data_IF_439371491114
#
_entry.id   IF_439371491114
#
_cell.length_a   1.000
_cell.length_b   1.000
_cell.length_c   1.000
_cell.angle_alpha   90.00
_cell.angle_beta   90.00
_cell.angle_gamma   90.00
#
_symmetry.space_group_name_H-M   'P 1'
#
loop_
_entity.id
_entity.type
_entity.pdbx_description
1 polymer ?
#
# COMPACT_ATOMS: atom_id res chain seq x y z
N UNK A 1 83.54 -24.47 9.28
CA UNK A 1 84.31 -23.07 8.48
C UNK A 1 83.65 -22.15 7.68
N UNK A 2 83.67 -20.80 8.48
CA UNK A 2 83.21 -19.71 7.81
C UNK A 2 83.91 -19.33 6.78
N UNK A 3 83.79 -18.52 6.06
CA UNK A 3 84.35 -17.57 5.37
C UNK A 3 83.28 -16.85 4.68
N UNK A 4 83.40 -15.05 4.67
CA UNK A 4 82.31 -14.25 4.43
C UNK A 4 83.43 -12.95 4.46
N UNK A 5 82.93 -12.03 3.85
CA UNK A 5 82.39 -11.73 2.49
C UNK A 5 83.81 -11.03 1.73
N UNK A 6 83.41 -9.92 0.67
CA UNK A 6 84.24 -8.62 0.06
C UNK A 6 83.43 -7.67 -0.83
N UNK A 7 83.03 -6.78 -1.70
CA UNK A 7 82.62 -5.67 -1.14
C UNK A 7 82.38 -4.67 -2.00
N UNK A 8 81.90 -3.83 -1.18
CA UNK A 8 80.89 -2.22 -2.84
C UNK A 8 82.27 -1.62 -3.10
N UNK A 9 82.55 -0.97 -4.14
CA UNK A 9 82.94 0.07 -4.60
C UNK A 9 82.06 0.70 -5.62
N UNK A 10 81.46 1.99 -5.63
CA UNK A 10 81.96 3.02 -6.08
C UNK A 10 82.73 4.35 -5.69
N UNK A 11 82.98 5.44 -5.96
CA UNK A 11 82.09 5.44 -7.17
C UNK A 11 83.37 6.62 -8.19
N UNK A 12 82.88 7.03 -9.56
CA UNK A 12 83.54 8.21 -9.85
C UNK A 12 82.50 9.33 -11.06
N UNK A 13 83.03 10.47 -10.67
CA UNK A 13 81.92 11.87 -10.97
C UNK A 13 83.40 12.49 -11.53
N UNK A 14 82.85 12.52 -13.17
CA UNK A 14 83.75 14.03 -13.86
C UNK A 14 82.51 14.05 -15.00
N UNK A 15 81.78 15.26 -16.00
CA UNK A 15 82.14 16.22 -15.18
C UNK A 15 80.95 17.37 -16.22
N UNK A 16 80.99 18.41 -16.01
CA UNK A 16 79.76 19.51 -16.50
C UNK A 16 79.78 20.04 -18.20
N UNK A 17 78.66 19.51 -18.80
CA UNK A 17 78.51 20.72 -19.83
C UNK A 17 77.15 20.88 -19.96
N UNK A 18 77.06 22.35 -19.55
CA UNK A 18 75.36 23.45 -19.95
C UNK A 18 75.15 22.79 -20.87
N UNK A 19 73.82 22.92 -20.97
CA UNK A 19 73.02 23.36 -22.19
C UNK A 19 71.40 23.74 -21.85
N UNK A 20 70.97 24.75 -22.00
CA UNK A 20 69.59 25.29 -21.99
C UNK A 20 68.57 24.40 -21.32
N UNK A 21 67.92 25.07 -21.07
CA UNK A 21 66.69 24.71 -20.26
C UNK A 21 65.21 25.09 -21.53
N UNK A 22 64.56 23.97 -21.54
CA UNK A 22 63.25 23.08 -22.43
C UNK A 22 61.77 22.52 -21.11
N UNK A 23 61.08 22.87 -20.25
CA UNK A 23 60.46 22.19 -19.83
C UNK A 23 59.67 21.43 -20.61
N UNK A 24 59.62 20.17 -20.75
CA UNK A 24 58.79 19.00 -21.16
C UNK A 24 58.04 19.00 -20.14
N UNK A 25 56.91 19.59 -20.19
CA UNK A 25 55.81 18.95 -19.63
C UNK A 25 55.43 17.65 -19.97
N UNK A 26 55.81 16.21 -19.18
CA UNK A 26 55.36 15.32 -19.84
C UNK A 26 53.90 15.24 -18.76
N UNK A 27 52.99 15.44 -19.69
CA UNK A 27 51.92 15.22 -18.74
C UNK A 27 51.21 13.66 -19.10
N UNK A 28 51.68 12.74 -17.81
CA UNK A 28 51.53 11.79 -17.79
C UNK A 28 49.71 11.68 -17.62
N UNK A 29 49.06 11.46 -18.70
CA UNK A 29 47.48 11.36 -19.23
C UNK A 29 46.98 10.43 -18.06
N UNK A 30 46.26 11.06 -17.21
CA UNK A 30 45.16 10.40 -16.29
C UNK A 30 44.34 8.78 -17.59
N UNK A 31 45.18 8.09 -17.69
CA UNK A 31 43.75 7.44 -18.19
C UNK A 31 42.86 7.66 -17.62
N UNK A 32 41.62 8.00 -18.32
CA UNK A 32 40.13 8.04 -17.48
C UNK A 32 39.63 6.11 -17.34
N UNK A 33 38.88 6.10 -16.44
CA UNK A 33 38.45 4.98 -15.92
C UNK A 33 38.38 4.31 -17.12
N UNK A 34 38.71 3.21 -16.91
CA UNK A 34 38.08 2.17 -18.64
C UNK A 34 36.62 2.46 -18.50
N UNK A 35 36.29 2.77 -19.67
CA UNK A 35 34.35 2.76 -19.97
C UNK A 35 33.80 1.87 -19.20
N UNK A 36 33.25 1.65 -18.22
CA UNK A 36 32.26 -0.02 -17.83
C UNK A 36 31.87 -0.01 -19.19
N UNK A 37 32.09 -1.78 -19.50
CA UNK A 37 31.44 -2.26 -20.92
C UNK A 37 29.92 -1.25 -20.64
N UNK A 38 29.57 -1.05 -22.00
CA UNK A 38 27.87 -0.03 -22.19
C UNK A 38 27.12 -1.38 -21.52
N UNK A 39 26.88 -1.02 -20.51
CA UNK A 39 25.61 -1.72 -19.51
C UNK A 39 24.46 -2.36 -20.79
N UNK A 40 24.27 -3.67 -20.55
CA UNK A 40 23.11 -4.40 -21.48
C UNK A 40 21.60 -3.75 -21.09
N UNK A 41 21.15 -2.50 -22.48
CA UNK A 41 19.96 -1.91 -22.00
C UNK A 41 18.57 -2.56 -21.46
N UNK A 42 18.84 -3.69 -22.14
CA UNK A 42 17.90 -4.77 -22.00
C UNK A 42 17.69 -5.28 -20.57
N UNK A 43 19.13 -5.22 -19.53
CA UNK A 43 19.30 -5.66 -18.20
C UNK A 43 19.25 -4.33 -17.63
N UNK A 44 18.80 -3.18 -17.84
CA UNK A 44 18.41 -1.91 -17.37
C UNK A 44 17.10 -1.02 -17.52
N UNK A 45 16.20 -2.11 -16.49
CA UNK A 45 15.39 -1.39 -16.37
C UNK A 45 15.19 0.13 -15.87
N UNK A 46 14.31 0.87 -16.38
CA UNK A 46 14.26 2.44 -15.67
C UNK A 46 13.27 2.19 -15.36
N UNK A 47 13.35 2.88 -13.12
CA UNK A 47 12.59 2.72 -12.80
C UNK A 47 11.44 3.21 -12.77
N UNK A 48 10.17 2.79 -12.32
CA UNK A 48 8.77 3.97 -12.30
C UNK A 48 8.32 3.90 -11.09
N UNK A 49 7.14 4.77 -11.41
CA UNK A 49 6.28 5.11 -10.66
C UNK A 49 6.02 3.79 -9.11
N UNK A 50 6.07 2.97 -9.78
CA UNK A 50 5.77 1.67 -8.94
C UNK A 50 6.60 1.21 -8.18
N UNK A 51 8.33 1.38 -8.36
CA UNK A 51 9.54 1.13 -7.46
C UNK A 51 9.60 1.30 -6.22
N UNK A 52 9.40 2.76 -6.22
CA UNK A 52 8.66 3.16 -4.90
C UNK A 52 10.83 3.06 -4.46
N UNK A 53 11.76 3.71 -5.12
CA UNK A 53 13.10 3.72 -4.41
C UNK A 53 13.50 4.35 -2.96
N UNK A 54 13.96 3.67 -2.55
CA UNK A 54 14.26 4.77 -1.09
C UNK A 54 15.66 5.32 -1.44
N UNK A 55 15.76 6.88 -1.78
CA UNK A 55 16.90 7.50 -1.60
C UNK A 55 17.02 8.21 -0.92
N UNK A 56 16.36 8.45 0.13
CA UNK A 56 17.08 9.60 1.29
C UNK A 56 17.54 8.68 2.14
N UNK A 57 18.00 7.38 2.04
CA UNK A 57 18.94 7.24 3.16
C UNK A 57 20.35 6.79 2.95
N UNK A 58 21.47 7.85 3.21
CA UNK A 58 22.68 7.89 3.04
C UNK A 58 23.62 6.82 3.42
N UNK A 59 23.84 6.32 2.23
CA UNK A 59 24.90 4.98 1.98
C UNK A 59 24.37 3.62 1.73
N UNK A 60 23.19 3.74 1.17
CA UNK A 60 21.97 3.09 0.69
C UNK A 60 21.80 2.96 -1.16
N UNK A 61 22.00 1.89 -1.53
CA UNK A 61 22.12 2.24 -3.07
C UNK A 61 21.03 1.18 -3.94
N UNK A 62 20.85 0.19 -3.37
CA UNK A 62 19.66 -0.77 -4.07
C UNK A 62 18.51 -1.01 -3.24
N UNK A 63 18.12 -0.02 -2.38
CA UNK A 63 16.93 0.17 -1.77
C UNK A 63 15.79 0.32 -2.42
N UNK A 64 14.82 -0.18 -1.59
CA UNK A 64 13.25 -0.02 -1.87
C UNK A 64 12.45 -0.61 -1.50
N UNK A 65 11.19 -0.27 -1.28
CA UNK A 65 10.34 -0.81 -1.31
C UNK A 65 9.92 -1.79 -2.08
N UNK A 66 8.92 -3.06 -1.90
CA UNK A 66 8.11 -3.90 -2.78
C UNK A 66 7.56 -3.31 -3.70
N UNK A 67 7.51 -3.55 -5.55
CA UNK A 67 6.66 -2.84 -6.33
C UNK A 67 5.37 -2.62 -6.07
N UNK A 68 4.86 -1.76 -6.08
CA UNK A 68 3.15 -1.74 -6.41
C UNK A 68 2.61 -2.29 -7.34
N UNK A 69 2.78 -3.57 -7.16
CA UNK A 69 2.36 -4.21 -8.98
C UNK A 69 1.31 -4.59 -8.62
N UNK A 70 0.28 -4.97 -9.32
CA UNK A 70 -0.98 -6.06 -9.68
C UNK A 70 -0.60 -7.16 -9.34
N UNK A 71 -1.13 -7.28 -7.67
CA UNK A 71 -1.28 -9.25 -7.15
C UNK A 71 -2.35 -9.56 -7.39
N UNK A 72 -2.89 -10.59 -7.11
CA UNK A 72 -3.95 -11.55 -7.02
C UNK A 72 -5.18 -10.82 -6.75
N UNK A 73 -6.34 -11.40 -7.47
CA UNK A 73 -7.62 -10.88 -7.90
C UNK A 73 -7.41 -9.35 -7.79
N UNK A 74 -6.66 -8.91 -8.82
CA UNK A 74 -6.39 -7.44 -9.12
C UNK A 74 -6.10 -6.35 -7.49
N UNK A 75 -5.90 -7.20 -7.07
CA UNK A 75 -5.25 -6.43 -5.66
C UNK A 75 -3.83 -5.46 -5.75
N UNK A 76 -3.50 -4.46 -4.96
CA UNK A 76 -2.06 -3.75 -5.28
C UNK A 76 -1.37 -4.46 -4.36
N UNK A 77 0.08 -4.80 -4.47
CA UNK A 77 1.14 -5.27 -3.45
C UNK A 77 1.24 -4.21 -2.36
N UNK A 78 1.14 -4.31 -1.28
CA UNK A 78 1.54 -3.13 -0.10
C UNK A 78 2.76 -2.71 0.25
N UNK A 79 3.39 -1.77 -0.96
CA UNK A 79 4.38 -1.31 -1.25
C UNK A 79 5.49 -1.55 0.51
N UNK A 80 5.33 -0.45 1.12
CA UNK A 80 5.63 0.11 2.23
C UNK A 80 5.91 -1.19 3.38
N UNK A 81 5.30 -2.17 3.56
CA UNK A 81 5.23 -3.27 4.16
C UNK A 81 6.48 -3.89 4.17
N UNK A 82 7.45 -4.37 2.82
CA UNK A 82 8.46 -4.88 3.07
C UNK A 82 9.71 -3.96 2.06
N UNK A 83 10.81 -3.56 2.72
CA UNK A 83 11.66 -3.11 2.18
C UNK A 83 12.92 -3.96 1.80
N UNK A 84 13.47 -3.84 0.25
CA UNK A 84 14.65 -4.68 0.10
C UNK A 84 15.77 -3.96 -0.03
N UNK A 85 17.03 -4.10 0.46
CA UNK A 85 18.43 -3.84 0.24
C UNK A 85 19.26 -4.74 0.39
N UNK A 86 20.76 -3.36 -0.29
CA UNK A 86 21.70 -4.25 -0.06
C UNK A 86 22.29 -4.41 1.52
N UNK A 87 23.51 -4.73 1.83
CA UNK A 87 23.87 -5.23 3.41
C UNK A 87 23.99 -3.31 3.70
N UNK A 88 23.67 -3.13 4.95
CA UNK A 88 23.68 -1.99 6.10
C UNK A 88 25.00 -1.74 6.78
N UNK A 89 25.88 -2.75 6.20
CA UNK A 89 27.43 -2.04 6.89
C UNK A 89 28.21 -0.65 6.03
N UNK A 90 27.07 -0.20 5.41
CA UNK A 90 27.59 1.25 4.83
C UNK A 90 27.00 2.31 4.65
N UNK A 91 25.91 2.09 5.71
CA UNK A 91 24.55 3.03 5.50
C UNK A 91 25.38 4.17 6.76
N UNK A 92 25.21 5.48 6.85
CA UNK A 92 25.41 6.37 7.74
C UNK A 92 24.96 6.08 9.11
N UNK A 93 25.28 6.59 10.15
CA UNK A 93 24.27 6.49 11.72
C UNK A 93 22.97 7.65 11.25
N UNK A 94 23.03 8.34 10.32
CA UNK A 94 21.83 9.56 9.81
C UNK A 94 20.72 8.37 8.71
N UNK A 95 21.24 7.39 8.25
CA UNK A 95 20.17 7.06 7.30
C UNK A 95 19.77 5.43 8.51
N UNK A 96 20.62 4.94 8.98
CA UNK A 96 19.91 4.03 10.32
C UNK A 96 18.56 4.88 11.05
N UNK A 97 18.78 5.73 11.13
CA UNK A 97 17.63 6.82 11.68
C UNK A 97 16.36 6.62 11.03
N UNK A 98 16.77 7.09 9.75
CA UNK A 98 15.62 7.46 8.71
C UNK A 98 14.83 6.30 8.23
N UNK A 99 15.75 4.72 8.46
CA UNK A 99 15.27 3.78 8.33
C UNK A 99 14.06 3.39 9.99
N UNK A 100 14.49 3.95 10.93
CA UNK A 100 13.60 3.75 11.68
C UNK A 100 12.53 4.86 11.97
N UNK A 101 12.88 6.03 12.00
CA UNK A 101 11.87 7.01 11.88
C UNK A 101 10.97 7.32 10.70
N UNK A 102 11.26 7.24 9.20
CA UNK A 102 10.61 7.49 8.39
C UNK A 102 10.41 6.58 7.28
N UNK A 103 11.06 5.22 7.51
CA UNK A 103 10.32 4.04 6.90
C UNK A 103 9.72 2.85 7.76
N UNK A 104 10.08 3.85 9.20
CA UNK A 104 9.60 2.54 10.43
C UNK A 104 10.00 1.28 10.54
N UNK A 105 11.40 0.82 10.20
CA UNK A 105 11.40 -0.38 9.84
C UNK A 105 11.85 -0.93 11.29
N UNK A 106 11.50 -2.17 11.55
CA UNK A 106 11.31 -2.53 12.98
C UNK A 106 11.63 -4.14 13.11
N UNK A 107 11.67 -4.86 12.17
CA UNK A 107 12.12 -5.77 11.78
C UNK A 107 13.35 -6.13 10.64
N UNK A 108 14.43 -6.60 10.64
CA UNK A 108 15.29 -6.71 9.97
C UNK A 108 15.69 -8.30 9.83
N UNK A 109 15.79 -8.86 8.15
CA UNK A 109 15.78 -9.84 8.23
C UNK A 109 17.40 -10.30 7.30
N UNK A 110 18.80 -10.43 7.83
CA UNK A 110 19.82 -10.64 7.48
C UNK A 110 19.86 -11.97 6.65
N UNK A 111 20.24 -11.75 5.16
CA UNK A 111 20.06 -12.93 4.47
C UNK A 111 21.80 -13.83 4.55
N UNK A 112 22.64 -13.17 5.34
CA UNK A 112 23.88 -13.50 4.98
C UNK A 112 25.04 -14.42 5.71
N UNK A 113 25.83 -14.90 5.41
CA UNK A 113 26.51 -15.74 6.21
C UNK A 113 26.87 -15.34 7.64
N UNK A 114 27.36 -16.11 8.52
CA UNK A 114 27.83 -15.87 9.71
C UNK A 114 29.11 -15.42 9.96
N UNK A 115 30.03 -15.79 8.91
CA UNK A 115 31.20 -15.07 8.36
C UNK A 115 31.27 -13.92 7.58
N UNK A 116 29.73 -13.79 6.23
CA UNK A 116 29.77 -12.15 6.39
C UNK A 116 29.59 -11.12 7.02
N UNK A 117 28.56 -11.36 8.06
CA UNK A 117 27.79 -10.82 9.18
C UNK A 117 28.87 -10.42 10.14
N UNK A 118 29.91 -11.18 10.29
CA UNK A 118 31.59 -10.81 11.25
C UNK A 118 32.22 -9.84 10.68
N UNK A 119 32.64 -10.05 9.20
CA UNK A 119 33.41 -9.37 8.48
C UNK A 119 33.01 -7.74 8.23
N UNK A 120 31.21 -7.93 7.67
CA UNK A 120 30.84 -6.71 7.46
C UNK A 120 29.81 -6.53 8.84
N UNK A 121 29.98 -6.23 9.72
CA UNK A 121 28.77 -5.59 10.69
C UNK A 121 27.78 -4.97 10.24
N UNK A 122 26.48 -4.81 10.53
CA UNK A 122 25.59 -3.33 9.74
C UNK A 122 25.46 -2.97 10.95
N UNK A 123 25.13 -1.92 10.37
CA UNK A 123 24.41 -0.26 11.85
C UNK A 123 23.32 -1.12 12.26
N UNK A 124 23.10 -1.15 13.16
CA UNK A 124 21.97 -1.18 14.06
C UNK A 124 20.71 -0.15 13.85
N UNK A 125 19.74 -0.48 13.44
CA UNK A 125 18.52 0.69 13.74
C UNK A 125 18.12 0.26 14.04
N UNK A 126 17.75 1.39 14.99
CA UNK A 126 17.24 1.56 16.35
C UNK A 126 15.44 1.55 16.46
N UNK A 127 15.48 0.62 17.20
CA UNK A 127 14.32 0.07 17.56
C UNK A 127 13.83 -1.46 16.92
N UNK A 128 14.25 -1.68 15.54
CA UNK A 128 14.41 -2.46 15.20
C UNK A 128 15.27 -3.94 15.43
N UNK A 129 14.17 -5.15 15.45
CA UNK A 129 14.73 -6.54 15.93
C UNK A 129 15.91 -7.01 14.70
N UNK A 130 16.65 -7.48 14.92
CA UNK A 130 17.49 -8.07 13.80
C UNK A 130 17.58 -9.50 14.32
N UNK A 131 17.07 -10.56 13.02
CA UNK A 131 17.27 -11.84 12.99
C UNK A 131 17.69 -12.12 11.75
N UNK A 132 19.27 -13.21 11.99
CA UNK A 132 20.28 -13.42 11.06
C UNK A 132 19.48 -15.03 10.52
N UNK A 133 19.08 -14.70 9.27
CA UNK A 133 18.65 -16.39 8.71
C UNK A 133 20.16 -16.44 7.00
N UNK A 134 20.57 -16.85 7.74
CA UNK A 134 21.45 -17.25 6.71
C UNK A 134 21.21 -18.32 5.60
N UNK A 135 20.62 -17.71 4.29
CA UNK A 135 20.37 -18.40 3.05
C UNK A 135 21.45 -19.99 2.83
N UNK A 136 22.46 -19.49 2.67
CA UNK A 136 23.85 -20.17 2.39
C UNK A 136 24.52 -21.04 4.00
N UNK A 137 23.62 -21.16 5.02
CA UNK A 137 24.07 -21.37 5.89
C UNK A 137 25.28 -20.72 6.70
N UNK A 138 26.51 -21.89 6.62
CA UNK A 138 27.92 -21.78 7.52
C UNK A 138 28.80 -21.21 5.88
N UNK A 139 29.36 -21.29 4.47
CA UNK A 139 29.19 -21.28 3.81
C UNK A 139 28.83 -20.74 2.60
N UNK A 140 29.23 -19.49 1.64
CA UNK A 140 28.75 -19.06 0.61
C UNK A 140 29.77 -18.58 -0.51
N UNK A 141 30.46 -19.70 -0.64
CA UNK A 141 31.00 -19.48 -1.90
C UNK A 141 30.87 -20.48 -2.99
N UNK A 142 30.53 -19.94 -4.31
CA UNK A 142 30.06 -20.17 -5.21
C UNK A 142 31.16 -20.21 -6.39
N UNK A 143 31.20 -21.22 -7.79
CA UNK A 143 32.46 -21.11 -8.45
C UNK A 143 31.90 -20.14 -9.69
N UNK A 144 30.08 -19.85 -9.67
CA UNK A 144 29.54 -18.66 -10.54
C UNK A 144 28.17 -18.91 -10.08
N UNK A 145 27.47 -18.02 -10.30
CA UNK A 145 26.17 -17.29 -10.38
C UNK A 145 24.99 -18.47 -10.69
N UNK A 146 25.34 -19.24 -11.97
CA UNK A 146 24.58 -20.54 -12.09
C UNK A 146 24.35 -21.71 -11.23
N UNK A 147 25.51 -22.29 -10.95
CA UNK A 147 25.89 -22.88 -9.73
C UNK A 147 24.98 -22.62 -8.38
N UNK A 148 25.33 -21.12 -8.08
CA UNK A 148 24.47 -20.78 -6.45
C UNK A 148 22.95 -20.46 -7.10
N UNK A 149 22.66 -20.29 -8.05
CA UNK A 149 20.98 -20.19 -8.43
C UNK A 149 20.66 -22.07 -8.43
N UNK A 150 21.33 -22.67 -8.71
CA UNK A 150 21.00 -24.00 -9.03
C UNK A 150 20.91 -24.58 -7.32
N UNK A 151 21.99 -24.38 -6.69
CA UNK A 151 21.61 -24.26 -5.14
C UNK A 151 20.86 -23.59 -4.66
N UNK A 152 20.54 -22.40 -4.76
CA UNK A 152 19.49 -21.85 -3.97
C UNK A 152 18.30 -22.46 -3.78
N UNK A 153 17.80 -23.39 -4.70
CA UNK A 153 16.06 -24.32 -5.34
C UNK A 153 16.87 -25.24 -3.54
N UNK A 154 17.95 -25.97 -3.60
CA UNK A 154 17.73 -27.13 -2.69
C UNK A 154 18.63 -27.97 -1.98
N UNK A 155 19.79 -26.97 -2.31
CA UNK A 155 21.29 -27.23 -1.33
C UNK A 155 20.80 -28.38 -0.31
N UNK A 156 21.10 -29.16 -0.09
CA UNK A 156 21.27 -30.07 0.80
C UNK A 156 20.02 -30.70 1.35
N UNK A 157 18.83 -30.80 0.59
CA UNK A 157 17.77 -31.24 -0.07
C UNK A 157 17.43 -32.97 -0.15
N UNK A 158 17.68 -33.86 1.03
CA UNK A 158 17.13 -35.04 0.98
C UNK A 158 15.81 -35.31 0.85
N UNK A 159 14.73 -35.01 2.02
CA UNK A 159 13.52 -35.25 2.10
C UNK A 159 12.53 -34.54 3.32
N UNK A 160 11.72 -34.58 3.89
CA UNK A 160 10.80 -33.63 4.50
C UNK A 160 11.41 -33.59 5.82
N UNK A 161 12.24 -34.29 6.21
CA UNK A 161 12.64 -34.55 7.29
C UNK A 161 13.99 -34.16 7.20
N UNK A 162 14.45 -34.51 6.56
CA UNK A 162 16.07 -33.45 6.16
C UNK A 162 15.99 -32.19 4.55
N UNK A 163 15.00 -31.12 5.13
CA UNK A 163 15.08 -30.34 4.37
C UNK A 163 16.06 -29.44 3.27
N UNK A 164 17.09 -29.66 4.07
CA UNK A 164 18.67 -28.97 4.09
C UNK A 164 18.58 -27.52 4.18
N UNK A 165 19.59 -26.94 3.73
CA UNK A 165 19.85 -25.69 3.99
C UNK A 165 18.65 -24.48 3.43
N UNK A 166 18.52 -24.63 2.20
CA UNK A 166 17.87 -23.45 1.70
C UNK A 166 16.41 -23.53 1.56
N UNK A 167 15.88 -24.50 1.28
CA UNK A 167 14.76 -25.04 1.82
C UNK A 167 14.19 -24.32 3.72
N UNK A 168 15.18 -24.70 4.09
CA UNK A 168 14.79 -24.40 6.01
C UNK A 168 14.39 -22.97 5.78
N UNK A 169 15.80 -22.07 5.02
CA UNK A 169 16.13 -20.88 5.06
C UNK A 169 15.06 -19.78 4.55
N UNK A 170 14.16 -20.55 3.28
CA UNK A 170 12.73 -19.63 2.85
C UNK A 170 12.06 -20.25 3.53
N UNK A 171 11.59 -21.15 4.29
CA UNK A 171 10.83 -21.76 5.14
C UNK A 171 10.84 -20.94 6.27
N UNK A 172 11.58 -20.66 6.72
CA UNK A 172 12.05 -19.67 8.15
C UNK A 172 11.96 -17.86 7.75
N UNK A 173 12.33 -17.55 6.63
CA UNK A 173 11.79 -15.96 6.03
C UNK A 173 10.27 -15.99 6.05
N UNK A 174 9.88 -16.51 5.34
CA UNK A 174 8.40 -16.88 4.92
C UNK A 174 8.02 -16.57 6.23
N UNK A 175 7.97 -17.58 6.96
CA UNK A 175 7.37 -17.46 8.51
C UNK A 175 7.48 -16.44 9.24
N UNK A 176 8.58 -15.76 8.91
CA UNK A 176 9.06 -14.41 9.62
C UNK A 176 8.48 -13.65 9.10
N UNK A 177 8.49 -13.12 7.89
CA UNK A 177 7.34 -12.53 7.19
C UNK A 177 5.60 -12.74 7.46
N UNK A 178 5.34 -13.68 7.77
CA UNK A 178 4.01 -13.85 7.91
C UNK A 178 3.66 -13.74 9.46
N UNK A 179 4.27 -14.13 10.24
CA UNK A 179 3.98 -13.74 11.55
C UNK A 179 4.70 -12.29 12.38
N UNK A 180 5.02 -11.65 11.29
CA UNK A 180 4.97 -10.32 11.65
C UNK A 180 3.89 -9.39 11.56
N UNK A 181 3.21 -9.41 13.20
CA UNK A 181 1.93 -8.75 12.82
C UNK A 181 2.14 -7.52 13.39
N UNK A 182 3.54 -6.77 12.84
CA UNK A 182 3.69 -5.05 13.57
C UNK A 182 3.18 -4.40 12.78
N UNK A 183 2.86 -3.17 13.20
CA UNK A 183 2.69 -2.00 12.09
C UNK A 183 4.03 -1.65 11.56
N UNK A 184 5.29 -2.09 11.98
CA UNK A 184 6.52 -1.37 11.14
C UNK A 184 6.62 -2.21 9.62
N UNK A 185 7.40 -1.82 9.83
CA UNK A 185 8.35 -2.21 7.70
C UNK A 185 9.08 -3.44 8.16
N UNK A 186 9.28 -4.32 7.53
CA UNK A 186 10.22 -5.81 7.19
C UNK A 186 11.19 -5.15 6.18
N UNK A 187 12.64 -5.00 6.75
CA UNK A 187 13.58 -4.42 6.06
C UNK A 187 14.63 -6.25 6.05
N UNK A 188 14.68 -6.56 4.64
CA UNK A 188 14.90 -7.96 4.14
C UNK A 188 16.27 -7.50 3.40
N UNK A 189 17.57 -8.37 3.42
CA UNK A 189 19.02 -7.96 2.57
C UNK A 189 19.65 -9.40 2.44
N UNK A 190 20.90 -8.57 1.90
CA UNK A 190 22.02 -9.62 1.84
C UNK A 190 23.11 -9.40 2.01
N UNK A 191 24.22 -9.27 0.97
CA UNK A 191 25.55 -8.69 0.40
C UNK A 191 24.86 -7.39 -1.02
N UNK A 192 24.28 -7.74 -1.70
CA UNK A 192 24.34 -6.47 -2.69
C UNK A 192 22.30 -6.38 -2.91
N UNK A 193 21.65 -7.28 -2.18
CA UNK A 193 20.65 -7.70 -2.16
C UNK A 193 19.65 -7.67 -3.51
N UNK A 194 20.60 -8.38 -4.14
CA UNK A 194 19.98 -9.22 -5.38
C UNK A 194 19.62 -10.66 -5.74
N UNK A 195 20.56 -11.54 -5.82
CA UNK A 195 20.46 -12.82 -5.76
C UNK A 195 19.62 -13.51 -4.79
N UNK A 196 20.18 -13.85 -3.36
CA UNK A 196 19.62 -14.47 -2.08
C UNK A 196 18.08 -13.66 -1.80
N UNK A 197 18.00 -12.56 -1.54
CA UNK A 197 17.24 -10.93 -1.81
C UNK A 197 15.97 -11.54 -2.68
N UNK A 198 16.63 -11.52 -3.95
CA UNK A 198 15.58 -11.41 -5.14
C UNK A 198 14.72 -13.09 -5.26
N UNK A 199 15.48 -13.85 -4.99
CA UNK A 199 14.77 -15.42 -5.31
C UNK A 199 13.83 -15.51 -3.73
N UNK A 200 13.67 -14.32 -2.81
CA UNK A 200 12.99 -14.42 -1.68
C UNK A 200 11.45 -13.53 -1.93
N UNK A 201 12.31 -12.56 -2.62
CA UNK A 201 11.24 -11.61 -3.27
C UNK A 201 10.38 -12.21 -4.29
N UNK A 202 10.92 -13.09 -5.58
CA UNK A 202 10.17 -13.68 -6.68
C UNK A 202 9.31 -14.55 -5.63
N UNK A 203 9.84 -15.60 -4.47
CA UNK A 203 8.47 -16.76 -4.02
C UNK A 203 7.49 -15.48 -3.44
N UNK A 204 7.90 -14.52 -2.63
CA UNK A 204 6.83 -13.52 -2.04
C UNK A 204 5.65 -13.41 -3.24
N UNK A 205 6.15 -12.57 -4.23
CA UNK A 205 5.61 -12.12 -5.57
C UNK A 205 4.74 -13.14 -6.05
N UNK A 206 5.20 -14.17 -6.50
CA UNK A 206 4.33 -15.43 -6.76
C UNK A 206 3.06 -15.84 -5.60
N UNK A 207 3.57 -15.80 -4.50
CA UNK A 207 2.09 -16.02 -3.31
C UNK A 207 1.26 -14.72 -3.57
N UNK A 208 1.62 -13.31 -4.19
CA UNK A 208 0.91 -12.33 -3.95
C UNK A 208 0.05 -12.07 -5.11
N UNK A 209 0.54 -13.20 -6.26
CA UNK A 209 -0.27 -13.26 -7.14
C UNK A 209 0.55 -11.98 -8.80
N UNK A 210 1.77 -11.63 -8.35
CA UNK A 210 2.12 -10.68 -8.98
C UNK A 210 2.54 -11.43 -10.25
N UNK A 211 2.71 -10.87 -11.44
CA UNK A 211 2.71 -11.15 -12.88
C UNK A 211 4.36 -11.27 -13.24
N UNK A 212 5.48 -12.46 -13.72
CA UNK A 212 6.31 -13.00 -14.35
C UNK A 212 6.89 -11.39 -14.84
N UNK A 213 6.72 -10.74 -15.31
CA UNK A 213 7.29 -9.20 -16.10
C UNK A 213 7.35 -8.60 -15.31
N UNK A 214 6.82 -8.38 -14.02
CA UNK A 214 6.83 -7.12 -13.43
C UNK A 214 7.71 -7.80 -12.25
N UNK A 215 8.10 -9.24 -11.44
CA UNK A 215 8.84 -9.58 -10.91
C UNK A 215 10.10 -10.22 -11.42
N UNK A 216 10.29 -10.01 -12.98
CA UNK A 216 12.03 -9.88 -13.69
C UNK A 216 12.34 -8.41 -13.67
N UNK A 217 11.30 -7.21 -14.01
CA UNK A 217 11.83 -5.95 -13.76
C UNK A 217 12.18 -5.61 -12.49
N UNK A 218 11.54 -5.92 -11.17
CA UNK A 218 11.92 -5.80 -10.18
C UNK A 218 13.34 -6.55 -9.48
N UNK A 219 13.56 -7.58 -10.29
CA UNK A 219 15.20 -8.67 -10.08
C UNK A 219 15.81 -7.63 -10.99
N UNK A 220 15.55 -7.07 -11.98
CA UNK A 220 16.57 -6.50 -12.97
C UNK A 220 16.84 -4.96 -12.22
N UNK A 221 15.86 -4.52 -11.39
CA UNK A 221 15.97 -3.00 -11.05
C UNK A 221 17.46 -3.09 -10.20
N UNK A 222 17.88 -4.26 -9.80
CA UNK A 222 19.13 -4.22 -9.09
C UNK A 222 20.55 -3.83 -9.67
N UNK A 223 20.27 -4.06 -11.19
CA UNK A 223 21.11 -3.49 -11.98
C UNK A 223 21.21 -2.32 -12.03
N UNK A 224 20.27 -1.47 -12.37
CA UNK A 224 19.94 0.16 -12.63
C UNK A 224 20.47 0.78 -11.38
N UNK A 225 20.16 0.02 -10.08
CA UNK A 225 20.77 0.87 -9.10
C UNK A 225 22.26 0.72 -8.67
N UNK A 226 22.67 -0.73 -8.91
CA UNK A 226 24.05 -0.89 -8.71
C UNK A 226 24.76 -0.42 -9.85
N UNK A 227 24.24 0.06 -10.64
CA UNK A 227 25.36 0.50 -11.97
C UNK A 227 26.07 -0.76 -12.30
N UNK A 228 25.66 -1.98 -12.16
CA UNK A 228 26.22 -3.65 -13.18
C UNK A 228 25.42 -4.21 -13.83
N UNK A 229 25.88 -5.22 -14.65
CA UNK A 229 24.72 -6.34 -14.95
C UNK A 229 24.99 -7.64 -14.68
N UNK A 230 24.52 -7.87 -13.38
CA UNK A 230 24.91 -9.11 -13.00
C UNK A 230 23.55 -10.24 -12.47
N UNK A 231 22.94 -9.39 -12.59
CA UNK A 231 20.96 -9.98 -12.52
C UNK A 231 20.81 -10.17 -13.88
N UNK A 232 20.31 -11.65 -14.38
CA UNK A 232 20.11 -11.59 -15.68
C UNK A 232 18.77 -12.62 -15.76
N UNK A 233 17.83 -12.70 -16.56
CA UNK A 233 16.51 -13.58 -16.68
C UNK A 233 17.20 -14.67 -16.54
N UNK A 234 18.05 -15.52 -17.28
CA UNK A 234 18.79 -16.73 -17.56
C UNK A 234 19.12 -17.47 -15.88
N UNK A 235 19.66 -16.25 -14.70
CA UNK A 235 19.61 -16.79 -13.86
C UNK A 235 17.98 -17.30 -12.87
N UNK A 236 17.41 -15.94 -12.56
CA UNK A 236 16.14 -16.17 -12.02
C UNK A 236 15.14 -17.08 -12.42
N UNK A 237 14.45 -16.82 -14.32
CA UNK A 237 13.70 -17.34 -14.56
C UNK A 237 14.51 -18.70 -15.37
N UNK A 238 15.72 -18.92 -15.91
CA UNK A 238 15.76 -19.57 -16.53
C UNK A 238 16.92 -20.87 -15.51
N UNK A 239 16.83 -20.09 -14.53
CA UNK A 239 17.95 -21.66 -13.53
C UNK A 239 17.08 -21.54 -12.60
N UNK A 240 16.61 -20.28 -11.34
CA UNK A 240 16.08 -20.76 -10.20
C UNK A 240 14.46 -21.33 -10.70
N UNK A 241 13.59 -20.56 -11.49
CA UNK A 241 12.03 -20.99 -11.38
C UNK A 241 11.67 -22.17 -12.37
N UNK A 242 12.71 -22.53 -13.77
CA UNK A 242 12.58 -23.65 -14.74
C UNK A 242 13.38 -24.47 -13.60
N UNK A 243 14.20 -24.52 -12.93
CA UNK A 243 14.65 -25.78 -12.26
C UNK A 243 13.72 -26.03 -10.71
N UNK A 244 12.85 -25.36 -10.35
CA UNK A 244 11.76 -25.46 -9.47
C UNK A 244 10.48 -25.93 -9.76
N UNK A 245 10.17 -25.63 -11.19
CA UNK A 245 9.25 -26.24 -12.17
C UNK A 245 9.84 -27.70 -12.60
N UNK A 246 10.74 -27.92 -13.25
CA UNK A 246 11.46 -29.17 -13.31
C UNK A 246 11.49 -30.64 -11.97
N UNK A 247 11.84 -29.81 -11.22
CA UNK A 247 12.21 -30.69 -9.55
C UNK A 247 10.77 -31.11 -8.95
N UNK A 248 10.47 -30.10 -8.62
CA UNK A 248 8.72 -29.71 -8.23
C UNK A 248 7.26 -29.94 -8.44
N UNK A 249 7.33 -30.21 -9.71
CA UNK A 249 6.01 -29.98 -10.02
C UNK A 249 5.00 -28.59 -10.27
N UNK A 250 6.42 -27.55 -10.11
CA UNK A 250 6.25 -25.78 -10.37
C UNK A 250 6.46 -25.24 -9.21
N UNK A 251 5.75 -23.94 -8.97
CA UNK A 251 6.03 -23.03 -7.86
C UNK A 251 5.30 -23.12 -7.22
N UNK A 252 3.74 -23.17 -7.28
CA UNK A 252 2.72 -23.30 -6.29
C UNK A 252 3.08 -24.54 -5.42
N UNK A 253 3.21 -26.17 -5.76
CA UNK A 253 3.46 -26.66 -5.25
C UNK A 253 5.40 -26.91 -4.44
N UNK A 254 5.73 -26.18 -5.16
CA UNK A 254 7.34 -26.12 -4.65
C UNK A 254 7.40 -25.09 -3.10
N UNK A 255 6.10 -24.16 -3.10
CA UNK A 255 6.08 -23.27 -1.99
C UNK A 255 4.96 -23.98 -0.73
N UNK A 256 3.69 -24.94 -1.63
CA UNK A 256 3.27 -25.58 -0.48
C UNK A 256 3.81 -26.87 0.19
N UNK A 257 4.54 -27.82 -0.68
CA UNK A 257 4.81 -28.93 -0.24
C UNK A 257 6.76 -29.15 -0.10
N UNK A 258 7.33 -28.16 -0.67
CA UNK A 258 8.61 -28.18 -0.65
C UNK A 258 9.20 -27.64 0.78
N UNK A 259 8.66 -26.24 0.48
CA UNK A 259 8.77 -25.29 1.47
C UNK A 259 7.92 -25.50 2.90
N UNK A 260 6.86 -25.83 2.26
CA UNK A 260 6.23 -26.44 3.62
C UNK A 260 4.94 -25.30 4.44
N UNK A 261 4.86 -23.82 3.47
CA UNK A 261 4.26 -22.77 3.37
C UNK A 261 2.56 -23.36 3.40
N UNK A 262 1.67 -22.91 4.36
CA UNK A 262 0.66 -23.83 4.09
C UNK A 262 -0.62 -22.43 3.92
N UNK A 263 -1.46 -22.99 3.78
CA UNK A 263 -2.62 -22.15 3.84
C UNK A 263 -2.98 -20.92 4.37
N UNK A 264 -2.73 -20.64 5.71
CA UNK A 264 -2.55 -20.32 6.74
C UNK A 264 -1.43 -19.09 6.72
N UNK A 265 0.17 -19.64 6.54
CA UNK A 265 0.88 -18.71 6.16
C UNK A 265 0.56 -18.05 4.75
N UNK A 266 0.49 -18.86 3.78
CA UNK A 266 -0.02 -18.03 2.66
C UNK A 266 -1.45 -17.21 2.69
N UNK A 267 -2.18 -16.91 3.82
CA UNK A 267 -3.25 -16.13 3.98
C UNK A 267 -2.73 -15.09 4.68
N UNK A 268 -1.81 -15.38 5.57
CA UNK A 268 -1.33 -14.00 6.10
C UNK A 268 -0.17 -13.37 5.75
N UNK A 269 0.94 -13.82 4.78
CA UNK A 269 1.16 -13.15 3.60
C UNK A 269 0.85 -12.43 3.06
N UNK A 270 -0.89 -12.60 2.25
CA UNK A 270 -1.71 -12.34 1.40
C UNK A 270 -2.13 -10.80 2.51
N UNK A 271 -2.94 -11.42 3.64
CA UNK A 271 -3.39 -10.00 4.18
C UNK A 271 -2.30 -8.68 4.48
N UNK A 272 -0.95 -9.27 4.78
CA UNK A 272 0.56 -8.51 4.78
C UNK A 272 0.70 -7.22 3.66
N UNK A 273 0.51 -8.24 2.91
CA UNK A 273 1.65 -7.77 1.65
C UNK A 273 0.62 -7.76 0.64
N UNK A 274 -0.85 -7.68 0.63
CA UNK A 274 -2.01 -6.92 -0.51
C UNK A 274 -2.54 -6.08 0.38
N UNK A 275 -2.70 -4.65 -0.63
CA UNK A 275 -3.51 -3.96 0.31
C UNK A 275 -4.87 -4.50 -0.13
N UNK A 276 -5.72 -3.76 0.84
CA UNK A 276 -7.13 -4.78 1.11
C UNK A 276 -7.97 -4.46 0.76
N UNK A 277 -9.10 -5.00 -0.16
CA UNK A 277 -10.19 -4.41 -0.47
C UNK A 277 -11.63 -4.74 -0.28
N UNK A 278 -11.37 -5.13 1.06
CA UNK A 278 -12.78 -5.03 2.07
C UNK A 278 -13.15 -4.09 3.12
N UNK A 279 -12.49 -2.94 2.73
CA UNK A 279 -13.16 -1.72 3.11
C UNK A 279 -14.37 -0.98 2.83
N UNK A 280 -15.49 -1.82 2.12
CA UNK A 280 -16.26 -1.14 1.64
C UNK A 280 -17.79 -1.69 2.54
N UNK A 281 -18.72 -0.41 2.57
CA UNK A 281 -20.12 -0.55 2.66
C UNK A 281 -20.81 -1.44 1.95
N UNK A 282 -21.47 -2.26 2.62
CA UNK A 282 -22.50 -2.59 1.90
C UNK A 282 -24.07 -1.77 1.64
N UNK A 283 -23.84 -1.40 3.42
CA UNK A 283 -25.16 0.11 3.31
C UNK A 283 -24.65 0.74 4.14
N UNK A 284 -25.38 2.23 3.61
CA UNK A 284 -25.33 3.16 4.45
C UNK A 284 -26.87 3.77 4.69
N UNK A 285 -27.53 4.18 6.02
CA UNK A 285 -28.62 4.79 5.78
C UNK A 285 -28.37 6.00 6.74
N UNK A 286 -28.89 6.90 6.57
CA UNK A 286 -29.01 8.38 7.18
C UNK A 286 -30.01 8.85 7.34
N UNK A 287 -30.72 8.65 9.19
CA UNK A 287 -32.16 8.78 9.79
C UNK A 287 -33.27 7.92 8.63
N UNK A 288 -33.21 6.62 8.35
CA UNK A 288 -33.55 5.85 7.72
C UNK A 288 -33.63 6.13 6.14
N UNK A 289 -33.13 6.66 5.58
CA UNK A 289 -33.03 7.24 4.55
C UNK A 289 -31.32 6.34 3.46
N UNK A 290 -31.78 5.01 2.59
CA UNK A 290 -30.54 4.95 1.72
C UNK A 290 -30.01 5.80 1.27
N UNK A 291 -28.45 5.34 1.66
CA UNK A 291 -27.32 6.50 0.83
C UNK A 291 -26.99 5.71 -0.51
N UNK A 292 -26.78 6.75 -1.70
CA UNK A 292 -26.15 5.78 -2.91
C UNK A 292 -24.78 5.88 -2.89
N UNK A 293 -24.50 4.60 -2.46
CA UNK A 293 -22.53 4.57 -2.06
C UNK A 293 -22.32 4.80 -2.82
N UNK A 294 -22.15 4.63 -4.45
CA UNK A 294 -21.20 4.97 -5.42
C UNK A 294 -21.12 6.48 -5.40
N UNK A 295 -21.81 7.71 -5.22
CA UNK A 295 -22.11 8.87 -5.22
C UNK A 295 -20.98 9.67 -3.61
N UNK A 296 -21.92 8.87 -2.43
CA UNK A 296 -20.97 9.22 -1.26
C UNK A 296 -19.40 8.75 -1.41
N UNK A 297 -19.11 7.60 -1.86
CA UNK A 297 -16.94 7.39 -2.69
C UNK A 297 -16.64 8.18 -3.18
N UNK A 298 -17.43 9.02 -4.59
CA UNK A 298 -16.70 10.52 -4.91
C UNK A 298 -16.39 11.13 -4.71
N UNK A 299 -15.93 12.47 -4.82
CA UNK A 299 -15.07 14.03 -4.23
C UNK A 299 -16.14 14.37 -4.40
N UNK A 300 -17.17 14.31 -4.65
CA UNK A 300 -18.56 15.16 -4.68
C UNK A 300 -19.62 14.69 -3.20
N UNK A 301 -19.41 13.41 -3.19
CA UNK A 301 -20.24 12.82 -1.81
C UNK A 301 -21.91 12.98 -2.56
N UNK A 302 -22.42 12.08 -1.91
CA UNK A 302 -23.88 12.18 -2.06
C UNK A 302 -24.69 13.16 -1.09
N UNK A 303 -25.73 13.70 -2.23
CA UNK A 303 -26.69 14.28 -1.08
C UNK A 303 -27.89 13.14 -1.04
N UNK A 304 -28.87 13.34 0.14
CA UNK A 304 -30.23 12.66 0.27
C UNK A 304 -31.11 13.25 1.06
N UNK A 305 -32.34 13.55 1.18
CA UNK A 305 -33.09 14.40 1.73
C UNK A 305 -33.25 13.61 2.81
N UNK A 306 -32.81 13.83 4.26
CA UNK A 306 -33.17 13.48 5.54
C UNK A 306 -33.86 14.57 6.47
N UNK A 307 -35.24 14.03 6.67
CA UNK A 307 -36.16 14.79 7.61
C UNK A 307 -36.17 15.18 9.27
N UNK A 308 -34.76 14.84 9.19
CA UNK A 308 -34.17 15.27 10.79
C UNK A 308 -34.01 16.36 11.07
N UNK A 309 -34.57 17.58 12.04
CA UNK A 309 -33.50 18.82 12.47
C UNK A 309 -32.63 18.79 12.69
N UNK A 310 -31.79 18.10 13.53
CA UNK A 310 -30.46 18.00 13.56
C UNK A 310 -30.26 16.23 13.50
N UNK A 311 -28.75 16.12 13.34
CA UNK A 311 -28.52 14.72 12.42
C UNK A 311 -27.43 14.61 14.41
N UNK A 312 -27.11 13.24 14.52
CA UNK A 312 -26.19 12.65 15.21
C UNK A 312 -25.53 10.97 14.43
N UNK A 313 -24.36 11.32 15.35
CA UNK A 313 -24.10 9.72 14.74
C UNK A 313 -25.01 8.39 15.08
N UNK A 314 -26.09 8.42 15.88
CA UNK A 314 -27.21 7.64 16.16
C UNK A 314 -27.98 6.95 15.08
N UNK A 315 -28.00 8.29 14.21
CA UNK A 315 -29.38 7.94 12.89
C UNK A 315 -28.56 7.91 11.78
N UNK A 316 -26.94 6.97 11.60
CA UNK A 316 -26.41 6.71 10.70
C UNK A 316 -26.28 5.23 11.02
N UNK A 317 -26.85 4.22 10.12
CA UNK A 317 -26.40 2.93 10.23
C UNK A 317 -25.53 2.80 9.05
N UNK A 318 -24.68 1.53 8.96
CA UNK A 318 -23.67 0.98 8.19
C UNK A 318 -23.24 -0.66 8.71
N UNK A 319 -23.61 -0.96 7.42
CA UNK A 319 -23.39 -2.38 7.45
C UNK A 319 -22.08 -2.56 6.20
N UNK A 320 -20.79 -3.19 6.93
CA UNK A 320 -20.10 -3.37 6.09
C UNK A 320 -19.73 -4.82 5.06
N UNK A 321 -19.59 -4.34 4.11
CA UNK A 321 -19.43 -5.33 2.90
C UNK A 321 -18.52 -6.98 3.54
N UNK A 322 -17.54 -6.25 4.40
CA UNK A 322 -17.31 -7.35 5.02
C UNK A 322 -17.01 -7.78 6.69
N UNK A 323 -17.45 -8.78 7.24
CA UNK A 323 -17.72 -8.90 8.58
C UNK A 323 -16.54 -8.95 9.69
N UNK A 324 -15.61 -8.69 9.01
CA UNK A 324 -13.90 -8.31 9.88
C UNK A 324 -14.07 -6.72 9.76
N UNK A 325 -14.42 -6.34 9.13
CA UNK A 325 -14.06 -4.32 8.62
C UNK A 325 -14.91 -3.67 9.84
N UNK A 326 -14.38 -3.10 9.86
CA UNK A 326 -15.37 -1.41 11.32
C UNK A 326 -15.63 -0.72 10.36
N UNK A 327 -16.72 0.35 10.89
CA UNK A 327 -16.70 1.18 10.52
C UNK A 327 -17.07 2.98 12.12
N UNK A 328 -16.92 4.20 11.62
CA UNK A 328 -17.09 5.23 12.08
C UNK A 328 -17.66 6.26 11.42
N UNK A 329 -18.17 6.99 12.24
CA UNK A 329 -19.46 7.88 12.05
C UNK A 329 -18.82 8.85 12.80
N UNK A 330 -18.62 10.28 11.56
CA UNK A 330 -18.10 11.63 12.25
C UNK A 330 -19.61 12.54 11.58
N UNK A 331 -20.34 12.87 12.46
CA UNK A 331 -21.63 14.49 11.81
C UNK A 331 -21.48 15.73 12.86
N UNK A 332 -20.85 16.44 11.23
CA UNK A 332 -20.87 17.69 11.52
C UNK A 332 -21.88 18.69 11.12
N UNK A 333 -22.64 19.06 11.69
CA UNK A 333 -23.68 19.26 11.02
C UNK A 333 -24.74 18.84 10.37
N UNK A 334 -25.19 18.96 8.97
CA UNK A 334 -25.97 18.58 8.39
C UNK A 334 -24.80 17.14 7.35
N UNK A 335 -23.58 17.27 7.40
CA UNK A 335 -22.54 16.39 6.87
C UNK A 335 -22.31 15.11 7.72
N UNK A 336 -22.36 14.10 7.22
CA UNK A 336 -22.14 12.77 7.68
C UNK A 336 -20.76 12.35 6.75
N UNK A 337 -19.91 11.73 7.65
CA UNK A 337 -18.44 11.08 7.10
C UNK A 337 -18.64 9.69 7.70
N UNK A 338 -18.66 8.71 6.96
CA UNK A 338 -18.69 7.56 7.30
C UNK A 338 -17.16 6.65 6.79
N UNK A 339 -16.13 6.60 7.64
CA UNK A 339 -14.76 5.67 7.33
C UNK A 339 -15.26 4.25 7.72
N UNK A 340 -15.05 3.61 6.69
CA UNK A 340 -14.97 2.10 7.12
C UNK A 340 -13.42 1.35 6.80
N UNK A 341 -12.75 1.07 7.78
CA UNK A 341 -11.77 0.21 7.85
C UNK A 341 -11.94 -1.22 7.28
N UNK A 342 -10.77 -1.67 6.74
CA UNK A 342 -10.86 -3.08 6.64
C UNK A 342 -9.97 -3.71 7.99
N UNK A 343 -10.37 -5.11 7.63
CA UNK A 343 -9.85 -5.98 8.83
C UNK A 343 -8.60 -6.05 8.94
N UNK A 344 -7.52 -5.44 8.08
CA UNK A 344 -6.28 -4.67 8.22
C UNK A 344 -5.72 -3.47 9.22
N UNK A 345 -6.92 -2.98 9.22
CA UNK A 345 -6.62 -1.93 10.00
C UNK A 345 -6.03 -0.78 9.93
N UNK A 346 -6.09 -0.68 8.20
CA UNK A 346 -4.87 0.26 7.31
C UNK A 346 -5.68 1.00 6.68
N UNK A 347 -6.51 -0.11 5.42
CA UNK A 347 -7.25 0.17 4.29
C UNK A 347 -8.50 0.70 4.66
N UNK A 348 -8.44 2.56 4.36
CA UNK A 348 -10.07 2.90 4.82
C UNK A 348 -10.53 3.48 3.15
N UNK A 349 -12.06 3.67 3.41
CA UNK A 349 -12.79 3.76 2.70
C UNK A 349 -13.62 5.15 3.13
N UNK A 350 -13.73 6.38 2.94
CA UNK A 350 -14.20 7.11 3.01
C UNK A 350 -15.45 7.26 2.13
N UNK A 351 -17.17 7.71 2.82
CA UNK A 351 -18.28 7.88 2.07
C UNK A 351 -18.78 9.46 2.89
N UNK A 352 -18.96 10.24 1.64
CA UNK A 352 -19.46 11.30 2.33
C UNK A 352 -20.64 12.04 1.86
N UNK A 353 -21.59 12.27 3.41
CA UNK A 353 -23.25 12.40 2.80
C UNK A 353 -23.73 13.83 3.62
N UNK A 354 -23.84 14.95 2.10
CA UNK A 354 -24.73 15.49 2.64
C UNK A 354 -26.33 15.46 2.88
N UNK A 355 -27.29 15.20 3.78
CA UNK A 355 -28.33 15.07 4.39
C UNK A 355 -28.67 16.76 4.11
N UNK A 356 -29.57 16.68 3.10
CA UNK A 356 -30.62 17.87 3.06
C UNK A 356 -32.13 17.84 4.16
N UNK A 357 -32.60 18.93 4.52
CA UNK A 357 -33.82 18.49 4.78
C UNK A 357 -34.94 17.42 4.31
N UNK A 358 -36.00 17.33 4.34
CA UNK A 358 -36.99 16.50 3.72
C UNK A 358 -37.03 17.70 2.16
N UNK A 359 -37.50 17.11 1.27
CA UNK A 359 -37.81 17.21 -0.14
C UNK A 359 -39.80 17.24 -0.27
N UNK A 360 -40.24 18.58 -0.43
CA UNK A 360 -41.80 19.10 -0.42
C UNK A 360 -42.08 19.23 -2.08
N UNK A 361 -42.45 18.26 -3.14
CA UNK A 361 -42.55 18.47 -4.41
C UNK A 361 -44.52 18.95 -4.71
N UNK A 362 -44.26 19.76 -5.25
CA UNK A 362 -45.93 20.18 -5.67
C UNK A 362 -46.22 20.09 -7.64
N UNK A 363 -47.01 19.65 -8.12
CA UNK A 363 -47.99 19.76 -9.03
C UNK A 363 -47.46 21.17 -9.52
N UNK A 364 -46.56 20.80 -10.98
CA UNK A 364 -46.32 21.52 -11.90
C UNK A 364 -47.53 22.49 -12.42
N UNK A 365 -47.25 24.16 -11.95
CA UNK A 365 -48.26 25.15 -11.87
C UNK A 365 -49.86 24.75 -10.56
N UNK A 366 -48.89 24.37 -9.53
CA UNK A 366 -50.29 24.72 -8.45
C UNK A 366 -50.71 26.01 -8.43
N UNK A 367 -51.45 26.47 -9.13
CA UNK A 367 -51.85 28.08 -7.95
C UNK A 367 -53.35 27.70 -7.71
N UNK A 368 -53.10 27.49 -6.27
CA UNK A 368 -54.43 27.00 -5.51
C UNK A 368 -55.44 28.76 -5.20
N UNK A 369 -56.38 28.90 -4.77
CA UNK A 369 -57.12 29.65 -4.45
C UNK A 369 -57.30 29.79 -3.36
N UNK A 370 -57.71 30.55 -2.37
CA UNK A 370 -58.05 30.57 -1.26
C UNK A 370 -59.48 29.69 -1.02
N UNK A 371 -59.09 28.69 -0.42
CA UNK A 371 -60.16 27.77 0.58
C UNK A 371 -60.02 26.41 -0.44
N UNK A 372 -59.15 26.66 -1.38
CA UNK A 372 -58.97 25.52 -2.34
C UNK A 372 -58.21 24.43 -2.20
N UNK A 373 -58.04 23.73 -2.66
CA UNK A 373 -56.77 22.03 -2.15
C UNK A 373 -55.58 22.33 -2.99
N UNK A 374 -54.18 22.02 -1.87
CA UNK A 374 -52.74 21.76 -2.97
C UNK A 374 -52.71 19.98 -2.68
N UNK A 375 -52.42 19.74 -3.62
CA UNK A 375 -51.77 18.26 -3.49
C UNK A 375 -50.03 18.21 -3.23
N UNK A 376 -49.36 17.44 -2.31
CA UNK A 376 -47.61 17.46 -1.85
C UNK A 376 -47.59 15.80 -1.94
N UNK A 377 -46.44 15.98 -2.34
CA UNK A 377 -45.35 14.99 -2.27
C UNK A 377 -44.02 14.91 -1.19
N UNK A 378 -44.02 14.21 -0.14
CA UNK A 378 -42.40 14.75 -0.20
C UNK A 378 -41.47 13.18 0.77
N UNK A 379 -40.58 13.51 0.38
CA UNK A 379 -39.43 12.58 0.65
C UNK A 379 -38.57 13.01 1.74
N UNK A 380 -38.04 11.68 1.94
CA UNK A 380 -36.82 11.87 3.10
C UNK A 380 -36.81 11.89 4.25
N UNK A 381 -38.70 11.62 4.64
CA UNK A 381 -38.94 11.50 6.23
C UNK A 381 -38.58 10.66 6.91
N UNK A 382 -38.85 10.40 8.34
CA UNK A 382 -38.61 9.24 8.74
C UNK A 382 -39.82 8.01 8.67
N UNK A 383 -39.88 7.19 8.10
CA UNK A 383 -40.73 6.47 8.28
C UNK A 383 -41.82 6.01 9.13
N UNK A 384 -43.03 5.94 9.23
CA UNK A 384 -44.28 6.16 10.13
C UNK A 384 -44.70 7.00 11.28
N UNK A 385 -43.56 8.18 11.01
CA UNK A 385 -43.30 9.15 11.98
C UNK A 385 -44.77 10.49 11.05
N UNK A 386 -45.67 11.02 12.05
CA UNK A 386 -46.80 12.21 11.21
C UNK A 386 -45.94 13.57 11.77
N UNK A 387 -46.08 14.07 10.31
CA UNK A 387 -45.75 15.37 10.27
C UNK A 387 -46.91 16.67 9.96
N UNK A 388 -47.11 17.96 10.86
CA UNK A 388 -47.71 18.66 10.58
C UNK A 388 -47.25 19.56 9.31
N UNK A 389 -48.53 19.75 8.38
CA UNK A 389 -48.10 20.40 7.23
C UNK A 389 -48.56 22.24 7.91
N UNK A 390 -47.50 23.04 7.57
CA UNK A 390 -47.70 24.49 7.77
C UNK A 390 -47.39 25.11 6.62
N UNK A 391 -48.53 26.39 6.50
CA UNK A 391 -48.20 27.08 5.51
C UNK A 391 -47.98 28.55 5.85
N UNK A 392 -46.58 29.13 6.07
CA UNK A 392 -46.00 30.22 5.84
C UNK A 392 -46.60 31.10 5.37
N UNK A 393 -47.67 31.70 5.53
CA UNK A 393 -48.82 33.06 5.50
C UNK A 393 -48.51 34.14 6.57
N UNK A 394 -49.07 33.67 7.14
CA UNK A 394 -49.17 33.62 9.07
C UNK A 394 -48.89 31.79 9.79
N UNK A 395 -48.12 31.64 10.22
CA UNK A 395 -47.92 30.36 10.56
C UNK A 395 -49.05 29.73 10.83
N UNK A 396 -49.60 28.90 9.44
CA UNK A 396 -50.86 28.05 9.88
C UNK A 396 -50.64 26.29 9.75
N UNK A 397 -51.39 26.01 10.54
CA UNK A 397 -51.77 24.51 10.58
C UNK A 397 -52.70 23.83 9.69
N UNK A 398 -51.85 23.35 8.39
CA UNK A 398 -53.24 23.21 7.33
C UNK A 398 -53.67 21.87 7.13
N UNK A 399 -53.05 20.70 8.19
CA UNK A 399 -52.97 19.23 8.27
C UNK A 399 -52.20 18.73 8.32
N UNK A 400 -52.10 17.19 8.26
CA UNK A 400 -50.98 16.38 8.62
C UNK A 400 -50.65 15.20 7.82
N UNK A 401 -49.25 14.95 7.55
CA UNK A 401 -49.17 13.83 6.65
C UNK A 401 -48.00 12.75 7.32
N UNK A 402 -48.28 11.23 7.22
CA UNK A 402 -47.60 10.42 7.86
C UNK A 402 -46.74 9.57 6.77
N UNK A 403 -45.65 9.14 6.76
CA UNK A 403 -44.55 8.65 6.26
C UNK A 403 -44.38 7.26 6.17
N UNK A 404 -44.69 7.12 5.04
CA UNK A 404 -44.79 5.60 4.46
C UNK A 404 -43.59 4.68 4.89
N UNK A 405 -43.05 3.46 4.47
CA UNK A 405 -42.11 2.95 5.21
C UNK A 405 -41.33 2.82 4.53
N UNK A 406 -41.02 3.88 3.54
CA UNK A 406 -40.00 3.69 2.62
C UNK A 406 -39.68 5.19 2.25
N UNK A 407 -40.42 6.13 3.29
CA UNK A 407 -39.68 8.06 3.85
C UNK A 407 -40.84 8.52 2.89
N UNK A 408 -41.10 7.95 2.19
CA UNK A 408 -42.42 9.09 1.29
C UNK A 408 -43.88 9.07 1.87
N UNK A 409 -43.81 10.55 1.68
CA UNK A 409 -45.52 10.40 1.66
C UNK A 409 -46.29 11.22 1.02
N UNK A 410 -47.34 11.33 0.73
CA UNK A 410 -48.35 12.20 0.05
C UNK A 410 -49.69 12.78 0.37
N UNK A 411 -50.34 13.79 0.23
CA UNK A 411 -51.41 14.71 1.02
C UNK A 411 -51.79 15.45 0.37
N UNK A 412 -53.23 16.15 0.67
CA UNK A 412 -53.74 17.14 -0.10
C UNK A 412 -53.82 17.65 1.70
N UNK A 413 -53.80 19.38 1.51
CA UNK A 413 -54.07 19.96 2.16
C UNK A 413 -55.07 21.55 1.64
N UNK A 414 -55.82 21.47 2.77
CA UNK A 414 -56.74 22.76 2.36
C UNK A 414 -55.67 24.38 2.25
N UNK A 415 -56.20 25.02 1.55
CA UNK A 415 -55.46 26.59 1.92
C UNK A 415 -56.88 27.56 2.73
N UNK A 416 -56.04 28.01 3.90
CA UNK A 416 -57.92 29.01 4.72
C UNK A 416 -57.91 30.13 3.60
N UNK A 417 -59.34 29.61 3.83
CA UNK A 417 -60.01 30.73 2.75
C UNK A 417 -60.20 32.05 2.93
N UNK A 418 -59.17 32.68 4.29
CA UNK A 418 -58.55 33.96 4.52
C UNK A 418 -57.47 34.23 4.20
N UNK A 419 -56.49 33.37 3.23
CA UNK A 419 -55.17 33.50 3.38
C UNK A 419 -55.13 34.68 1.92
N UNK A 420 -54.31 35.80 1.99
CA UNK A 420 -53.89 36.56 1.10
C UNK A 420 -53.16 36.31 -0.34
N UNK A 421 -53.95 36.46 -1.14
CA UNK A 421 -53.09 36.24 -2.79
C UNK A 421 -51.83 36.83 -2.72
N UNK A 422 -50.80 35.93 -3.35
CA UNK A 422 -49.24 36.31 -3.18
C UNK A 422 -48.72 34.83 -3.31
N UNK A 423 -46.91 34.87 -2.73
CA UNK A 423 -46.18 33.83 -2.41
C UNK A 423 -46.09 33.51 -1.14
N UNK A 424 -46.61 31.99 -1.01
CA UNK A 424 -46.44 31.25 0.69
C UNK A 424 -45.54 30.20 0.19
N UNK A 425 -44.89 29.70 1.59
CA UNK A 425 -43.90 28.18 1.52
C UNK A 425 -45.15 27.89 2.45
N UNK A 426 -45.11 26.02 2.01
CA UNK A 426 -45.16 25.07 2.68
C UNK A 426 -43.88 24.50 3.25
N UNK A 427 -44.25 24.10 4.53
CA UNK A 427 -42.71 22.96 5.60
C UNK A 427 -43.78 21.71 6.44
N UNK A 428 -42.70 21.15 6.62
CA UNK A 428 -43.25 19.89 7.48
C UNK A 428 -42.58 20.19 8.48
N UNK A 429 -43.38 20.08 9.67
CA UNK A 429 -42.95 20.43 11.15
C UNK A 429 -43.35 19.15 12.06
N UNK A 430 -42.17 18.39 12.94
CA UNK A 430 -42.74 17.50 13.57
C UNK A 430 -43.24 17.55 14.83
N UNK A 431 -43.30 17.08 15.88
CA UNK A 431 -44.15 16.59 17.12
C UNK A 431 -43.91 17.94 17.65
N UNK A 432 -42.94 18.37 17.68
CA UNK A 432 -41.94 20.01 18.42
C UNK A 432 -42.37 21.00 17.49
N UNK A 433 -42.78 20.93 17.06
CA UNK A 433 -42.81 22.13 15.83
C UNK A 433 -41.48 22.47 15.24
N UNK A 434 -40.86 21.83 15.19
CA UNK A 434 -39.32 21.99 14.65
C UNK A 434 -39.28 21.68 12.86
N UNK A 435 -38.79 22.49 11.64
CA UNK A 435 -39.15 22.33 10.43
C UNK A 435 -38.10 21.21 10.44
N UNK A 436 -38.36 20.16 9.25
CA UNK A 436 -37.62 18.86 8.67
C UNK A 436 -37.50 18.91 7.27
N UNK A 437 -38.10 19.61 6.36
CA UNK A 437 -38.51 19.93 5.35
C UNK A 437 -37.95 21.75 4.83
N UNK A 438 -37.05 21.58 3.71
CA UNK A 438 -37.05 22.73 3.23
C UNK A 438 -38.80 23.88 2.89
N UNK A 439 -38.40 24.38 2.74
CA UNK A 439 -39.93 25.62 2.52
C UNK A 439 -40.31 25.09 0.74
N UNK A 440 -41.66 24.63 0.12
CA UNK A 440 -42.24 24.57 -0.90
C UNK A 440 -43.07 25.87 -1.27
N UNK A 441 -42.28 26.73 -2.27
CA UNK A 441 -43.31 27.74 -2.87
C UNK A 441 -44.52 27.50 -3.19
N UNK A 442 -45.28 28.09 -2.61
CA UNK A 442 -46.99 27.96 -3.12
C UNK A 442 -46.96 29.56 -3.94
N UNK A 443 -47.49 29.84 -5.21
CA UNK A 443 -47.99 31.31 -5.65
C UNK A 443 -49.41 31.16 -6.02
#
# INVERSE_FOLDING_TARGET
MTITPARRAAPARIGALTAAAAAVVLSVGIGAPAAHAAADPALQPAPTASDHLITDVPGLVNGRELGAFTGLDGRTVAASRLIRTESLDKITAAGAATLASVHHVDLVIDLRTPGQIQAKPDVPIPGAKTVAISMFGADGDYPDDTVMYRDLIDKGHVDAADPGVMISAYRSILRAIASHTGNGTILIHCSHGMDRTGTVIDLLDRILGVGSADILHDYLLSNTQLGVDWAKPALLQGTFEAGIASRYAGMDSYIRTTLGVDDQEISALRAQLLVSDDAAAASITVGGVTVPLGDAAGSAGAVVPVGLPALTAADVHVTTADGSATSSVAVDGRTVTVTVTAADGRTTRTYRITAGLAEIALPAGSAPTAGGTVAFRAAGLTPGATYRVILHSTPTDVGSVTAASDGTASGTVTIPAGTDPGTHTLTLVDAQGRAVSDPATIT
#
